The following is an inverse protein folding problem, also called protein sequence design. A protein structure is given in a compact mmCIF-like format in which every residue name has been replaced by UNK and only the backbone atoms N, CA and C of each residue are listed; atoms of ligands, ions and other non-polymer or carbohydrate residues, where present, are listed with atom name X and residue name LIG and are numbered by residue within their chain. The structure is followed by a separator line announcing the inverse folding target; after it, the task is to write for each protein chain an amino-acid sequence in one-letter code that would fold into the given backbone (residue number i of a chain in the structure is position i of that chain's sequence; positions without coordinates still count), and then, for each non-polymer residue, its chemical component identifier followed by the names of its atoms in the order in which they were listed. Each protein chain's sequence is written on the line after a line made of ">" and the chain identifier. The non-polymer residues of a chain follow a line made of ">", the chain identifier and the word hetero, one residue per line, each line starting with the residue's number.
data_IF_762235447376
#
_entry.id   IF_762235447376
#
_cell.length_a   1.000
_cell.length_b   1.000
_cell.length_c   1.000
_cell.angle_alpha   90.00
_cell.angle_beta   90.00
_cell.angle_gamma   90.00
#
_symmetry.space_group_name_H-M   'P 1'
#
loop_
_entity.id
_entity.type
_entity.pdbx_description
1 polymer ?
#
# COMPACT_ATOMS: atom_id res chain seq x y z
N UNK A 1 4.03 26.44 -5.01
CA UNK A 1 4.53 25.29 -4.82
C UNK A 1 3.80 23.58 -4.22
N UNK A 2 3.85 23.08 -4.43
CA UNK A 2 2.55 21.95 -3.78
C UNK A 2 3.61 20.50 -4.20
N UNK A 3 4.23 20.28 -3.96
CA UNK A 3 4.97 19.19 -4.42
C UNK A 3 4.76 18.17 -3.42
N UNK A 4 3.78 16.89 -4.12
CA UNK A 4 3.06 16.25 -3.97
C UNK A 4 3.24 15.75 -2.25
N UNK A 5 3.24 16.12 -1.21
CA UNK A 5 3.35 15.04 -0.40
C UNK A 5 2.68 13.78 -0.04
N UNK A 6 2.03 13.02 -1.35
CA UNK A 6 2.01 11.49 -1.03
C UNK A 6 2.89 10.82 -1.92
N UNK A 7 3.21 11.79 -2.79
CA UNK A 7 5.03 10.21 -3.24
C UNK A 7 5.57 9.50 -2.12
N UNK A 8 5.74 9.72 -1.09
CA UNK A 8 6.36 9.36 0.00
C UNK A 8 5.86 8.49 0.81
N UNK A 9 4.43 8.25 0.65
CA UNK A 9 3.78 7.99 1.99
C UNK A 9 3.18 6.72 1.13
N UNK A 10 3.25 6.10 0.49
CA UNK A 10 2.62 5.01 -0.72
C UNK A 10 3.48 3.90 -0.87
N UNK A 11 3.30 2.84 0.30
CA UNK A 11 4.17 1.56 0.32
C UNK A 11 3.38 0.31 -0.69
N UNK A 12 3.43 0.09 -1.72
CA UNK A 12 2.93 -0.78 -2.48
C UNK A 12 4.01 -2.80 -2.14
N UNK A 13 3.06 -3.27 -1.47
CA UNK A 13 3.53 -4.37 -1.26
C UNK A 13 2.98 -5.74 -2.00
N UNK A 14 3.38 -6.27 -2.91
CA UNK A 14 2.97 -7.64 -3.50
C UNK A 14 2.67 -8.74 -2.61
N UNK A 15 2.17 -9.64 -2.82
CA UNK A 15 1.71 -10.77 -2.40
C UNK A 15 2.63 -12.01 -3.79
N UNK A 16 2.97 -11.55 -4.74
CA UNK A 16 3.14 -12.63 -5.26
C UNK A 16 4.63 -13.81 -5.25
N UNK A 17 4.49 -15.06 -5.01
CA UNK A 17 5.24 -15.71 -4.68
C UNK A 17 6.79 -16.17 -5.87
N UNK A 18 6.26 -15.93 -7.25
CA UNK A 18 7.22 -15.77 -8.63
C UNK A 18 7.66 -14.45 -8.24
N UNK A 19 8.99 -14.31 -8.11
CA UNK A 19 9.73 -13.28 -8.04
C UNK A 19 10.09 -12.91 -9.78
N UNK A 20 10.31 -13.84 -10.44
CA UNK A 20 10.87 -13.64 -11.93
C UNK A 20 9.79 -13.17 -12.51
N UNK A 21 8.41 -13.06 -12.26
CA UNK A 21 7.31 -12.91 -12.92
C UNK A 21 7.03 -11.11 -12.02
N UNK A 22 6.91 -11.16 -11.15
CA UNK A 22 7.71 -9.91 -10.67
C UNK A 22 8.41 -9.09 -11.07
N UNK A 23 9.20 -9.63 -10.78
CA UNK A 23 10.90 -8.37 -11.27
C UNK A 23 10.31 -7.76 -13.15
N UNK A 24 9.96 -8.82 -13.92
CA UNK A 24 9.40 -8.54 -15.42
C UNK A 24 8.26 -7.44 -15.37
N UNK A 25 7.68 -7.66 -14.60
CA UNK A 25 6.05 -6.43 -14.06
C UNK A 25 6.82 -5.57 -14.03
N UNK A 26 7.84 -5.27 -12.92
CA UNK A 26 8.33 -3.94 -12.60
C UNK A 26 8.72 -3.54 -13.31
N UNK A 27 9.97 -4.09 -14.53
CA UNK A 27 11.06 -3.58 -15.49
C UNK A 27 9.63 -3.24 -17.02
N UNK A 28 8.82 -3.70 -16.74
CA UNK A 28 7.78 -3.29 -18.24
C UNK A 28 6.87 -1.97 -17.27
N UNK A 29 6.50 -1.94 -16.29
CA UNK A 29 5.48 -0.86 -15.60
C UNK A 29 6.57 0.45 -15.51
N UNK A 30 8.10 0.19 -15.41
CA UNK A 30 8.73 1.20 -14.54
C UNK A 30 8.58 2.36 -13.52
N UNK A 31 7.77 1.76 -12.40
CA UNK A 31 7.09 2.44 -11.30
C UNK A 31 8.63 3.51 -10.75
N UNK A 32 7.98 4.81 -10.76
CA UNK A 32 8.50 6.03 -10.12
C UNK A 32 9.10 5.68 -8.77
N UNK A 33 8.24 4.84 -8.08
CA UNK A 33 8.50 4.91 -6.46
C UNK A 33 9.13 3.51 -5.97
N UNK A 34 9.66 2.95 -5.13
CA UNK A 34 9.68 1.56 -4.37
C UNK A 34 9.29 0.54 -4.21
N UNK A 35 9.03 -0.63 -5.02
CA UNK A 35 7.62 -1.61 -4.60
C UNK A 35 8.87 -2.73 -3.99
N UNK A 36 7.89 -3.05 -2.86
CA UNK A 36 8.04 -4.06 -2.21
C UNK A 36 7.36 -5.28 -2.17
N UNK A 37 7.83 -6.56 -2.10
CA UNK A 37 7.43 -7.98 -1.81
C UNK A 37 7.42 -8.83 -0.92
N UNK A 38 6.37 -9.51 -0.26
CA UNK A 38 6.47 -10.53 0.27
C UNK A 38 7.89 -11.27 0.28
N UNK A 39 8.94 -12.01 1.61
CA UNK A 39 8.98 -13.42 1.70
C UNK A 39 7.45 -14.05 1.81
N UNK A 40 7.51 -15.57 1.28
CA UNK A 40 6.67 -16.21 1.22
C UNK A 40 5.54 -16.45 2.83
N UNK A 41 6.51 -16.70 3.47
CA UNK A 41 6.28 -16.72 4.96
C UNK A 41 5.84 -15.59 5.99
N UNK A 42 6.61 -14.57 5.70
CA UNK A 42 6.00 -13.08 6.15
C UNK A 42 5.11 -12.61 5.93
N UNK A 43 4.42 -13.10 4.24
CA UNK A 43 3.46 -12.18 3.75
C UNK A 43 2.31 -13.16 4.23
N UNK A 44 2.24 -14.63 4.23
CA UNK A 44 0.92 -15.34 5.13
C UNK A 44 0.93 -15.12 6.49
N UNK A 45 1.80 -14.97 7.35
CA UNK A 45 1.98 -13.99 8.56
C UNK A 45 1.29 -12.77 8.73
N UNK A 46 1.41 -11.86 8.12
CA UNK A 46 0.78 -10.50 7.80
C UNK A 46 -0.61 -10.41 7.46
N UNK A 47 -0.56 -10.84 6.10
CA UNK A 47 -1.97 -10.98 5.86
C UNK A 47 -3.22 -12.06 6.89
N UNK A 48 -2.69 -13.14 7.37
CA UNK A 48 -3.33 -13.92 8.53
C UNK A 48 -3.69 -12.95 9.78
N UNK A 49 -2.56 -12.09 10.24
CA UNK A 49 -2.54 -11.09 11.29
C UNK A 49 -3.42 -9.67 10.96
N UNK A 50 -3.72 -9.16 9.90
CA UNK A 50 -3.90 -8.33 9.02
C UNK A 50 -5.88 -8.69 8.30
N UNK A 51 -6.04 -10.12 8.69
CA UNK A 51 -7.38 -10.57 8.27
C UNK A 51 -7.61 -9.84 6.67
N UNK A 52 -6.62 -10.25 5.96
CA UNK A 52 -6.67 -9.89 4.09
C UNK A 52 -7.21 -11.54 3.55
N UNK A 53 -8.20 -12.30 3.44
CA UNK A 53 -8.54 -13.16 2.90
C UNK A 53 -8.47 -13.20 1.11
N UNK A 54 -8.49 -11.99 0.64
CA UNK A 54 -8.38 -11.64 -0.89
C UNK A 54 -7.71 -10.24 -0.96
N UNK A 55 -7.07 -9.85 -2.62
CA UNK A 55 -6.41 -8.49 -2.94
C UNK A 55 -7.59 -8.09 -3.82
N UNK A 56 -7.61 -7.30 -4.20
CA UNK A 56 -6.95 -5.76 -3.75
C UNK A 56 -7.02 -5.50 -1.81
N UNK A 57 -5.88 -5.41 -1.20
CA UNK A 57 -7.07 -4.92 -0.02
C UNK A 57 -5.88 -3.28 0.01
N UNK A 58 -6.29 -2.56 0.87
CA UNK A 58 -5.79 -1.63 1.50
C UNK A 58 -5.97 -1.03 2.77
N UNK A 59 -4.79 -0.86 3.36
CA UNK A 59 -4.41 -0.33 4.92
C UNK A 59 -3.80 1.12 4.99
N UNK A 60 -4.62 2.00 5.83
CA UNK A 60 -3.97 3.25 6.16
C UNK A 60 -3.73 3.13 7.59
N UNK A 61 -2.28 3.34 7.81
CA UNK A 61 -1.99 3.71 9.16
C UNK A 61 -1.66 5.11 9.55
N UNK A 62 -2.22 5.35 10.80
CA UNK A 62 -1.43 6.48 11.47
C UNK A 62 0.06 6.85 11.68
N UNK A 63 0.09 7.99 11.61
CA UNK A 63 1.93 8.40 11.90
C UNK A 63 2.31 7.94 12.55
N UNK A 64 1.64 7.32 14.23
CA UNK A 64 2.31 6.87 15.24
C UNK A 64 2.27 4.99 15.21
N UNK A 65 2.01 4.94 13.83
CA UNK A 65 1.49 2.85 13.50
C UNK A 65 0.55 2.28 13.71
N UNK A 66 -0.47 2.81 14.54
CA UNK A 66 -1.46 2.32 14.84
C UNK A 66 -2.35 2.19 13.48
N UNK A 67 -3.44 1.26 13.37
CA UNK A 67 -3.98 1.46 12.19
C UNK A 67 -5.11 2.11 12.41
N UNK A 68 -5.32 2.89 11.15
CA UNK A 68 -6.56 4.13 11.05
C UNK A 68 -7.94 3.32 10.13
N UNK A 69 -7.26 2.74 9.20
CA UNK A 69 -8.66 1.73 8.63
C UNK A 69 -7.90 0.45 7.90
N UNK A 70 -8.30 -0.13 8.24
CA UNK A 70 -7.86 -1.79 8.01
C UNK A 70 -8.30 -2.11 6.38
N UNK A 71 -9.78 -1.68 6.16
CA UNK A 71 -10.43 -2.35 4.68
C UNK A 71 -10.61 -1.14 3.94
N UNK A 72 -9.63 -0.14 3.92
CA UNK A 72 -9.86 1.58 3.29
C UNK A 72 -10.05 1.11 1.45
N UNK A 73 -10.93 1.94 1.16
CA UNK A 73 -11.60 2.39 -0.06
C UNK A 73 -9.87 2.31 -1.15
N UNK A 74 -10.25 1.79 -2.43
CA UNK A 74 -8.90 2.03 -3.54
C UNK A 74 -8.90 2.98 -3.80
N UNK A 75 -7.29 3.49 -3.66
CA UNK A 75 -7.03 5.05 -4.00
C UNK A 75 -7.27 6.04 -4.76
N UNK A 76 -7.08 5.17 -6.43
CA UNK A 76 -7.46 5.98 -7.10
C UNK A 76 -8.95 6.45 -8.24
N UNK A 77 -9.96 5.52 -6.81
CA UNK A 77 -11.35 6.04 -7.32
C UNK A 77 -11.84 7.49 -7.05
N UNK A 78 -11.44 7.54 -5.69
CA UNK A 78 -12.55 8.01 -4.12
C UNK A 78 -11.74 9.54 -3.81
N UNK A 79 -12.14 10.98 -3.84
CA UNK A 79 -12.02 12.05 -2.95
C UNK A 79 -11.56 12.04 -2.05
N UNK A 80 -12.60 10.78 -1.14
CA UNK A 80 -12.68 10.48 0.17
C UNK A 80 -11.12 10.22 0.59
N UNK A 81 -10.22 9.39 -0.22
CA UNK A 81 -8.94 8.62 0.45
C UNK A 81 -8.33 9.89 0.06
N UNK A 82 -8.24 10.71 -0.66
CA UNK A 82 -7.41 12.36 -0.10
C UNK A 82 -7.68 12.74 0.96
N UNK A 83 -9.06 13.35 0.84
CA UNK A 83 -9.68 14.07 2.65
C UNK A 83 -9.14 12.99 3.64
N UNK A 84 -9.37 11.47 3.80
CA UNK A 84 -8.64 11.04 4.46
C UNK A 84 -7.55 11.03 4.93
N UNK A 85 -6.22 10.68 4.23
CA UNK A 85 -4.69 11.20 4.31
C UNK A 85 -4.76 12.39 4.66
N UNK A 86 -5.54 13.92 4.19
CA UNK A 86 -5.12 15.15 4.63
C UNK A 86 -5.46 15.14 5.96
N UNK A 87 -6.59 14.82 6.06
CA UNK A 87 -7.34 14.61 7.81
C UNK A 87 -6.12 14.23 8.80
N UNK A 88 -5.68 13.37 8.96
CA UNK A 88 -4.47 12.59 9.30
C UNK A 88 -3.09 13.86 9.22
N UNK A 89 -2.78 14.23 8.21
CA UNK A 89 -1.84 15.04 8.00
C UNK A 89 -2.13 16.16 8.74
N UNK A 90 -3.05 17.00 8.87
CA UNK A 90 -3.22 17.93 9.28
C UNK A 90 -3.22 18.41 11.13
N UNK A 91 -2.90 16.88 11.49
CA UNK A 91 -2.35 17.29 12.74
C UNK A 91 -1.40 17.18 13.81
#
# INVERSE_FOLDING_TARGET
>A
MGHSLLRHRRRPISCDEDFDAWRKKLEQDSPEWPQYVFNGESGQQFMTAMGVTAIPRFIVVNPDMTIADIDATRPQSDEAIKQLINSLLAR
#
